data_IF_479248917449
#
_entry.id   IF_479248917449
#
_cell.length_a   1.000
_cell.length_b   1.000
_cell.length_c   1.000
_cell.angle_alpha   90.00
_cell.angle_beta   90.00
_cell.angle_gamma   90.00
#
_symmetry.space_group_name_H-M   'P 1'
#
loop_
_entity.id
_entity.type
_entity.pdbx_description
1 polymer ?
#
# COMPACT_ATOMS: atom_id res chain seq x y z
N UNK A 1 -10.93 7.85 -12.40
CA UNK A 1 -10.85 8.98 -11.76
C UNK A 1 -11.30 10.20 -12.35
N UNK A 2 -10.50 10.59 -13.27
CA UNK A 2 -10.79 12.03 -13.90
C UNK A 2 -12.90 12.38 -13.92
N UNK A 3 -13.40 11.00 -14.64
CA UNK A 3 -14.66 10.84 -15.09
C UNK A 3 -15.82 10.77 -14.21
N UNK A 4 -15.58 10.39 -12.82
CA UNK A 4 -16.33 10.14 -11.62
C UNK A 4 -16.61 11.53 -10.57
N UNK A 5 -15.27 12.53 -10.68
CA UNK A 5 -15.23 13.53 -9.87
C UNK A 5 -15.47 14.71 -11.22
N UNK A 6 -16.15 15.73 -10.41
CA UNK A 6 -16.89 16.72 -10.77
C UNK A 6 -15.67 17.71 -11.92
N UNK A 7 -15.95 17.94 -12.96
CA UNK A 7 -14.69 18.52 -14.39
C UNK A 7 -14.61 19.75 -14.03
N UNK A 8 -15.26 20.23 -12.90
CA UNK A 8 -14.19 21.48 -12.30
C UNK A 8 -12.34 21.73 -11.31
N UNK A 9 -12.90 19.95 -11.01
CA UNK A 9 -12.00 20.38 -10.14
C UNK A 9 -10.57 19.88 -10.95
N UNK A 10 -9.51 20.66 -10.53
CA UNK A 10 -8.31 20.56 -11.50
C UNK A 10 -7.14 19.83 -10.97
N UNK A 11 -7.42 19.69 -9.75
CA UNK A 11 -6.21 19.03 -8.96
C UNK A 11 -6.42 18.00 -7.81
N UNK A 12 -6.84 16.28 -7.73
CA UNK A 12 -7.18 15.34 -7.34
C UNK A 12 -5.41 14.31 -6.55
N UNK A 13 -6.34 14.49 -5.26
CA UNK A 13 -5.39 13.26 -3.83
C UNK A 13 -6.10 12.08 -4.03
N UNK A 14 -4.80 10.82 -4.86
CA UNK A 14 -5.73 9.73 -4.57
C UNK A 14 -4.75 8.89 -4.14
N UNK A 15 -5.70 8.20 -2.97
CA UNK A 15 -4.72 7.41 -1.44
C UNK A 15 -5.90 6.04 -1.29
N UNK A 16 -4.69 5.07 -1.80
CA UNK A 16 -5.36 3.88 -0.98
C UNK A 16 -5.70 3.39 -0.06
N UNK A 17 -6.96 2.78 0.59
CA UNK A 17 -7.74 2.44 1.48
C UNK A 17 -6.59 1.89 2.92
N UNK A 18 -5.78 1.83 2.57
CA UNK A 18 -5.24 0.62 3.55
C UNK A 18 -3.71 1.52 3.98
N UNK A 19 -4.54 2.91 3.86
CA UNK A 19 -2.94 4.03 4.59
C UNK A 19 -3.03 4.43 5.93
N UNK A 20 -2.33 5.18 6.91
CA UNK A 20 -2.43 6.01 7.87
C UNK A 20 -1.76 7.34 7.46
N UNK A 21 -2.64 7.84 7.79
CA UNK A 21 -2.25 9.53 7.31
C UNK A 21 -1.52 10.18 9.22
N UNK A 22 -0.17 10.18 9.48
CA UNK A 22 -0.19 10.79 10.65
C UNK A 22 1.12 11.97 10.11
N UNK A 23 0.79 12.87 9.55
CA UNK A 23 1.22 14.14 9.53
C UNK A 23 0.10 14.88 8.47
N UNK A 24 0.67 16.59 8.48
CA UNK A 24 0.37 17.43 7.48
C UNK A 24 0.13 17.29 6.25
N UNK A 25 -1.06 17.40 5.11
CA UNK A 25 -1.04 16.71 4.22
C UNK A 25 -0.77 18.07 3.16
N UNK A 26 -0.51 19.37 4.07
CA UNK A 26 -0.57 20.40 3.03
C UNK A 26 0.14 20.81 2.26
N UNK A 27 1.46 20.20 2.85
CA UNK A 27 2.73 20.43 1.69
C UNK A 27 2.57 19.91 0.94
N UNK A 28 1.59 18.16 0.25
CA UNK A 28 1.53 17.57 -0.64
C UNK A 28 0.51 18.40 -1.81
N UNK A 29 -0.53 18.83 -1.27
CA UNK A 29 -1.36 19.40 -1.77
C UNK A 29 -1.06 20.94 -2.64
N UNK A 30 -0.09 21.15 -2.23
CA UNK A 30 0.51 22.84 -2.94
C UNK A 30 1.40 22.72 -3.51
N UNK A 31 1.97 21.50 -3.93
CA UNK A 31 3.02 20.50 -4.84
C UNK A 31 2.35 21.22 -6.18
N UNK A 32 2.99 22.07 -6.97
CA UNK A 32 2.86 22.36 -8.14
C UNK A 32 3.45 21.01 -9.11
N UNK A 33 2.62 20.82 -10.30
CA UNK A 33 2.92 19.78 -10.73
C UNK A 33 3.75 19.80 -12.14
N UNK A 34 3.80 21.45 -12.19
CA UNK A 34 4.58 21.93 -13.42
C UNK A 34 4.19 21.18 -15.10
N UNK A 35 2.75 20.71 -15.04
CA UNK A 35 2.70 20.26 -16.18
C UNK A 35 2.84 18.94 -16.21
N UNK A 36 3.19 18.17 -15.55
CA UNK A 36 3.03 16.32 -15.09
C UNK A 36 1.40 16.14 -15.06
N UNK A 37 1.56 14.66 -15.39
CA UNK A 37 0.03 14.35 -15.57
C UNK A 37 -0.08 13.83 -14.06
N UNK A 38 0.64 13.47 -12.78
CA UNK A 38 0.53 13.33 -12.00
C UNK A 38 2.08 13.60 -10.99
N UNK A 39 1.86 13.66 -9.66
CA UNK A 39 2.89 13.34 -8.57
C UNK A 39 2.73 12.44 -8.21
N UNK A 40 3.93 11.67 -8.12
CA UNK A 40 3.85 9.77 -7.74
C UNK A 40 5.09 9.67 -6.67
N UNK A 41 5.26 8.36 -6.16
CA UNK A 41 6.41 8.13 -5.09
C UNK A 41 7.27 6.98 -5.55
N UNK A 42 8.12 7.18 -5.70
CA UNK A 42 8.90 5.86 -6.48
C UNK A 42 8.62 5.06 -5.43
N UNK A 43 8.86 3.70 -5.97
CA UNK A 43 8.70 2.29 -5.67
C UNK A 43 9.78 1.78 -4.77
N UNK A 44 10.53 1.07 -4.29
CA UNK A 44 11.62 0.12 -3.29
C UNK A 44 12.39 -0.40 -4.41
N UNK A 45 13.73 -0.17 -4.12
CA UNK A 45 14.46 -0.37 -4.84
C UNK A 45 14.36 -2.12 -5.49
N UNK A 46 14.23 -2.50 -4.88
CA UNK A 46 13.50 -4.07 -5.21
C UNK A 46 12.70 -4.25 -5.66
N UNK A 47 11.80 -3.96 -5.86
CA UNK A 47 10.58 -3.52 -7.05
C UNK A 47 11.22 -2.87 -8.09
N UNK A 48 12.32 -1.76 -8.20
CA UNK A 48 12.97 -1.34 -9.04
C UNK A 48 13.70 -2.37 -10.80
N UNK A 49 14.09 -3.25 -9.88
CA UNK A 49 15.03 -4.56 -9.71
C UNK A 49 13.62 -5.69 -10.86
N UNK A 50 12.48 -5.68 -9.78
CA UNK A 50 11.43 -6.43 -10.28
C UNK A 50 11.00 -6.52 -11.51
N UNK A 51 10.82 -5.52 -11.66
CA UNK A 51 9.88 -4.73 -13.24
C UNK A 51 10.67 -4.53 -14.25
N UNK A 52 12.06 -4.38 -13.91
CA UNK A 52 13.18 -4.45 -15.20
C UNK A 52 13.02 -6.17 -15.78
N UNK A 53 12.86 -7.01 -14.97
CA UNK A 53 12.69 -8.87 -15.24
C UNK A 53 11.20 -8.90 -16.05
N UNK A 54 10.04 -7.91 -15.68
CA UNK A 54 9.08 -8.47 -16.11
C UNK A 54 8.77 -8.23 -17.97
N UNK A 55 9.38 -7.72 -18.57
CA UNK A 55 9.73 -7.17 -19.89
C UNK A 55 8.51 -6.84 -20.59
N UNK A 56 7.75 -6.00 -19.88
CA UNK A 56 6.63 -4.81 -20.68
C UNK A 56 7.21 -4.02 -21.76
N UNK A 57 8.34 -4.20 -22.75
CA UNK A 57 9.00 -3.60 -23.71
C UNK A 57 8.86 -1.83 -23.68
N UNK A 58 9.23 -1.64 -22.27
CA UNK A 58 9.22 -0.38 -21.71
C UNK A 58 10.31 0.08 -20.70
N UNK A 59 11.50 0.80 -21.18
CA UNK A 59 12.40 1.17 -19.91
C UNK A 59 11.78 2.32 -19.01
N UNK A 60 11.22 1.73 -17.75
CA UNK A 60 10.89 2.88 -16.68
C UNK A 60 12.00 3.50 -16.16
N UNK A 61 11.24 4.93 -16.45
CA UNK A 61 12.50 6.00 -15.84
C UNK A 61 12.30 6.28 -14.00
N UNK A 62 11.73 5.09 -13.43
CA UNK A 62 11.55 5.17 -12.49
C UNK A 62 9.99 4.50 -12.19
N UNK A 63 10.06 3.44 -11.76
CA UNK A 63 8.37 2.58 -11.21
C UNK A 63 8.04 3.02 -9.81
N UNK A 64 6.86 3.65 -10.20
CA UNK A 64 6.06 4.08 -8.71
C UNK A 64 4.88 3.78 -7.98
N UNK A 65 5.01 3.67 -6.74
CA UNK A 65 3.75 2.88 -6.32
C UNK A 65 2.62 3.66 -6.54
N UNK A 66 1.31 2.93 -7.30
CA UNK A 66 0.04 3.68 -7.54
C UNK A 66 -0.87 3.92 -5.97
N UNK A 67 -0.47 3.42 -4.96
CA UNK A 67 -1.50 4.27 -4.07
C UNK A 67 -1.29 5.13 -3.21
N UNK A 68 -0.77 6.47 -4.16
CA UNK A 68 -0.39 8.07 -3.57
C UNK A 68 -0.15 8.30 -4.77
N UNK A 69 -1.62 9.26 -5.30
CA UNK A 69 -1.16 10.22 -6.17
C UNK A 69 -2.06 10.87 -6.61
N UNK A 70 -0.67 12.53 -6.98
CA UNK A 70 -1.34 13.77 -6.72
C UNK A 70 -1.62 13.80 -8.34
N UNK A 71 -3.01 13.87 -8.71
CA UNK A 71 -3.43 13.65 -10.26
C UNK A 71 -3.77 15.26 -10.49
N UNK A 72 -2.90 15.29 -11.90
CA UNK A 72 -3.19 16.78 -12.74
C UNK A 72 -4.69 16.70 -13.17
N UNK A 73 -5.64 16.98 -13.22
CA UNK A 73 -6.98 16.23 -13.79
C UNK A 73 -7.59 16.88 -15.14
N UNK A 74 -6.63 17.70 -15.07
CA UNK A 74 -6.86 18.52 -16.69
C UNK A 74 -5.88 17.84 -17.97
N UNK A 75 -4.05 17.59 -17.03
CA UNK A 75 -3.43 16.68 -18.47
C UNK A 75 -3.59 15.04 -18.03
N UNK A 76 -4.20 14.70 -17.25
CA UNK A 76 -4.89 13.01 -17.11
C UNK A 76 -5.57 13.06 -18.09
N UNK A 77 -6.97 14.04 -18.62
CA UNK A 77 -7.95 13.91 -19.75
C UNK A 77 -7.34 14.32 -20.94
N UNK A 78 -6.62 15.39 -20.89
CA UNK A 78 -5.75 15.53 -22.32
C UNK A 78 -5.11 14.38 -23.12
N UNK A 79 -4.36 13.53 -22.29
CA UNK A 79 -3.32 11.90 -22.44
C UNK A 79 -4.15 11.19 -22.53
N UNK A 80 -5.94 11.07 -22.18
CA UNK A 80 -6.78 10.27 -22.66
C UNK A 80 -6.19 9.26 -21.49
N UNK A 81 -5.83 9.47 -20.28
CA UNK A 81 -4.78 8.30 -19.76
C UNK A 81 -6.08 7.13 -19.20
N UNK A 82 -7.70 7.58 -19.25
CA UNK A 82 -8.24 6.47 -18.12
C UNK A 82 -8.58 5.95 -19.10
N UNK A 83 -8.76 6.07 -20.87
CA UNK A 83 -9.31 5.18 -21.83
C UNK A 83 -8.09 4.80 -22.30
N UNK A 84 -7.38 4.94 -22.13
CA UNK A 84 -5.79 3.94 -22.66
C UNK A 84 -5.48 3.21 -21.21
N UNK A 85 -6.25 3.39 -20.34
CA UNK A 85 -5.74 2.57 -19.52
C UNK A 85 -6.31 1.03 -19.40
N UNK A 86 -8.11 1.93 -19.32
CA UNK A 86 -9.10 0.55 -19.61
C UNK A 86 -8.42 -0.27 -21.19
N UNK A 87 -8.23 0.34 -22.17
CA UNK A 87 -7.62 -0.50 -23.08
C UNK A 87 -6.46 -1.30 -23.03
N UNK A 88 -5.73 -0.99 -22.43
CA UNK A 88 -4.44 -1.79 -21.95
C UNK A 88 -5.06 -2.88 -20.84
N UNK A 89 -5.81 -2.53 -19.89
CA UNK A 89 -5.63 -3.51 -18.87
C UNK A 89 -7.07 -4.66 -19.97
N UNK A 90 -7.40 -4.35 -21.14
CA UNK A 90 -8.79 -5.26 -21.61
C UNK A 90 -8.30 -6.07 -23.07
N UNK A 91 -6.57 -5.84 -23.28
CA UNK A 91 -6.09 -6.20 -24.18
C UNK A 91 -5.56 -7.71 -24.43
N UNK A 92 -6.22 -8.69 -22.99
CA UNK A 92 -5.57 -9.81 -22.95
C UNK A 92 -4.14 -9.58 -22.51
N UNK A 93 -3.64 -8.64 -22.31
CA UNK A 93 -2.12 -8.67 -21.82
C UNK A 93 -1.90 -8.56 -20.24
N UNK A 94 -1.17 -9.88 -19.83
CA UNK A 94 -1.06 -9.96 -18.05
C UNK A 94 0.17 -9.19 -17.69
N UNK A 95 -0.80 -8.06 -16.40
CA UNK A 95 0.16 -6.98 -15.84
C UNK A 95 0.34 -7.69 -14.71
N UNK A 96 1.39 -8.07 -14.20
CA UNK A 96 1.56 -8.73 -12.62
C UNK A 96 1.27 -7.74 -12.01
N UNK A 97 1.03 -6.58 -11.41
CA UNK A 97 0.79 -5.77 -10.83
C UNK A 97 -0.36 -4.40 -10.82
N UNK A 98 -1.25 -5.23 -11.79
CA UNK A 98 -2.23 -4.51 -12.33
C UNK A 98 -2.41 -3.29 -13.05
N UNK A 99 -3.26 -2.38 -12.45
CA UNK A 99 -3.30 -0.92 -12.63
C UNK A 99 -2.44 -0.40 -12.12
N UNK A 100 -1.18 -0.65 -11.48
CA UNK A 100 0.20 0.31 -10.80
C UNK A 100 1.20 -0.01 -12.53
N UNK A 101 0.87 -1.32 -13.49
CA UNK A 101 2.21 -1.66 -14.13
C UNK A 101 1.45 -0.82 -15.49
N UNK A 102 0.08 -0.28 -15.49
CA UNK A 102 -0.60 0.12 -16.63
C UNK A 102 -0.08 1.89 -16.77
N UNK A 103 -0.57 1.93 -15.23
CA UNK A 103 -0.28 3.98 -14.80
C UNK A 103 1.38 3.95 -15.24
N UNK A 104 2.36 2.83 -14.70
CA UNK A 104 3.53 3.09 -14.72
C UNK A 104 3.72 3.04 -16.66
N UNK A 105 3.65 2.34 -17.01
CA UNK A 105 3.63 2.13 -18.78
C UNK A 105 3.29 3.52 -19.24
N UNK A 106 2.12 4.19 -18.98
CA UNK A 106 1.10 5.26 -19.50
C UNK A 106 1.76 6.60 -19.40
N UNK A 107 2.55 6.65 -18.06
CA UNK A 107 2.69 7.97 -17.55
C UNK A 107 4.35 8.10 -17.22
N UNK A 108 4.84 6.45 -17.67
CA UNK A 108 6.19 7.00 -18.15
C UNK A 108 6.78 7.96 -18.54
N UNK A 109 8.15 8.55 -17.72
CA UNK A 109 8.49 9.88 -17.93
C UNK A 109 7.72 11.33 -17.99
N UNK A 110 6.19 11.22 -17.43
CA UNK A 110 5.14 12.16 -17.81
C UNK A 110 4.74 12.40 -16.06
N UNK A 111 5.67 12.27 -15.54
CA UNK A 111 5.17 12.46 -13.40
C UNK A 111 6.58 13.19 -12.75
N UNK A 112 6.14 13.72 -12.22
CA UNK A 112 6.86 14.34 -11.07
C UNK A 112 6.96 13.58 -9.90
N UNK A 113 8.00 12.93 -9.32
CA UNK A 113 8.50 12.02 -8.28
C UNK A 113 8.25 13.30 -7.28
N UNK A 114 7.42 12.23 -6.14
CA UNK A 114 7.67 13.35 -4.88
C UNK A 114 8.84 12.86 -3.53
N UNK A 115 8.39 13.37 -2.42
CA UNK A 115 9.26 12.95 -1.40
C UNK A 115 8.63 11.25 -0.96
N UNK A 116 9.57 10.36 -0.49
CA UNK A 116 8.87 9.37 0.16
C UNK A 116 8.37 9.38 1.44
N UNK A 117 8.24 9.98 2.29
CA UNK A 117 7.22 10.41 3.42
C UNK A 117 6.08 10.16 3.23
N UNK A 118 5.56 11.14 1.73
CA UNK A 118 3.92 10.78 1.39
C UNK A 118 3.77 8.99 0.22
N UNK A 119 4.75 8.61 1.17
CA UNK A 119 3.88 6.96 0.64
C UNK A 119 5.20 6.38 1.51
N UNK A 120 5.43 5.87 2.39
CA UNK A 120 6.22 5.15 3.26
C UNK A 120 5.61 3.62 3.19
N UNK A 121 5.91 2.56 2.16
CA UNK A 121 5.36 1.78 2.89
C UNK A 121 6.12 0.43 3.80
N UNK A 122 4.84 0.07 4.38
CA UNK A 122 4.89 -0.46 5.69
C UNK A 122 4.72 -2.03 5.71
N UNK A 123 5.17 -3.24 5.20
CA UNK A 123 5.33 -4.25 5.44
C UNK A 123 5.04 -4.78 6.50
N UNK A 124 4.06 -5.34 7.42
CA UNK A 124 3.70 -6.07 8.35
C UNK A 124 4.41 -7.30 8.59
N UNK A 125 5.06 -7.61 9.85
CA UNK A 125 5.17 -8.74 9.82
C UNK A 125 4.76 -9.09 11.18
N UNK A 126 4.76 -10.58 11.62
CA UNK A 126 5.03 -11.01 12.96
C UNK A 126 6.52 -11.06 13.68
N UNK A 127 7.69 -10.99 12.73
CA UNK A 127 8.96 -11.53 13.04
C UNK A 127 9.76 -10.15 14.10
N UNK A 128 9.27 -9.12 13.15
CA UNK A 128 10.04 -7.63 13.62
C UNK A 128 8.54 -6.52 13.68
N UNK A 129 8.87 -5.41 14.44
CA UNK A 129 8.22 -4.15 13.77
C UNK A 129 8.50 -3.78 12.80
N UNK A 130 7.63 -3.54 12.02
CA UNK A 130 7.36 -2.86 10.99
C UNK A 130 7.43 -1.26 10.80
N UNK A 131 6.82 -0.81 11.57
CA UNK A 131 6.44 0.68 11.84
C UNK A 131 7.75 1.20 12.38
N UNK A 132 8.40 0.86 13.18
CA UNK A 132 10.38 0.96 13.49
C UNK A 132 10.68 1.22 12.51
N UNK A 133 10.85 0.51 11.23
CA UNK A 133 11.71 0.60 10.35
C UNK A 133 11.18 1.84 8.87
N UNK A 134 10.39 2.85 9.58
CA UNK A 134 9.50 3.49 8.79
C UNK A 134 10.85 4.77 8.87
N UNK A 135 10.58 5.30 7.67
CA UNK A 135 11.75 6.75 7.74
C UNK A 135 10.83 7.81 8.94
N UNK A 136 11.85 8.68 9.44
CA UNK A 136 11.67 9.33 10.70
C UNK A 136 10.38 10.36 10.21
N UNK A 137 10.34 11.11 9.27
CA UNK A 137 9.63 11.75 8.60
C UNK A 137 8.40 11.33 8.51
N UNK A 138 7.86 10.52 8.05
CA UNK A 138 6.92 9.75 7.23
C UNK A 138 5.54 10.60 7.73
N UNK A 139 4.99 10.64 6.64
CA UNK A 139 3.18 11.51 6.93
C UNK A 139 2.29 10.22 6.32
N UNK A 140 2.60 9.64 5.45
CA UNK A 140 1.55 8.33 5.23
C UNK A 140 2.40 7.13 5.17
N UNK A 141 1.76 6.14 5.80
CA UNK A 141 2.21 5.05 5.71
C UNK A 141 1.39 3.94 5.08
N UNK A 142 1.64 3.56 4.21
CA UNK A 142 0.83 2.49 3.49
C UNK A 142 1.00 0.66 3.90
N UNK A 143 0.28 0.50 4.18
CA UNK A 143 0.52 -1.01 4.64
C UNK A 143 0.34 -2.28 3.43
N UNK A 144 1.26 -2.29 2.78
CA UNK A 144 1.57 -2.68 1.52
C UNK A 144 1.73 -4.22 1.79
N UNK A 145 1.10 -5.25 0.61
CA UNK A 145 0.60 -6.09 1.37
C UNK A 145 -0.19 -7.34 2.05
N UNK A 146 -0.85 -8.48 1.84
CA UNK A 146 -1.78 -9.27 2.48
C UNK A 146 -2.21 -8.96 3.88
N UNK A 147 -0.71 -8.84 4.67
CA UNK A 147 -0.93 -7.96 5.93
C UNK A 147 -1.05 -6.83 6.79
N UNK A 148 -2.08 -6.97 6.96
CA UNK A 148 -3.19 -5.58 7.26
C UNK A 148 -3.03 -5.37 8.93
N UNK A 149 -3.12 -3.94 8.81
CA UNK A 149 -3.29 -3.85 10.58
C UNK A 149 -4.53 -4.26 11.60
N UNK A 150 -5.46 -3.94 10.95
CA UNK A 150 -6.75 -4.86 11.33
C UNK A 150 -6.00 -6.10 12.00
N UNK A 151 -5.42 -6.39 11.64
CA UNK A 151 -5.14 -7.97 11.82
C UNK A 151 -4.56 -8.17 13.68
N UNK A 152 -5.05 -9.43 14.58
CA UNK A 152 -4.44 -8.47 15.97
C UNK A 152 -3.21 -8.64 15.99
N UNK A 153 -2.72 -9.77 15.33
CA UNK A 153 -1.15 -10.69 15.31
C UNK A 153 -0.11 -9.46 14.84
N UNK A 154 -0.16 -8.56 14.14
CA UNK A 154 0.70 -7.78 13.79
C UNK A 154 1.04 -6.44 15.01
N UNK A 155 2.02 -5.79 14.76
CA UNK A 155 2.30 -4.99 16.12
C UNK A 155 2.20 -3.47 14.75
N UNK A 156 0.83 -2.88 15.24
CA UNK A 156 1.06 -1.48 14.06
C UNK A 156 0.25 -0.18 15.31
N UNK A 157 0.67 0.37 15.92
CA UNK A 157 0.84 1.30 16.58
C UNK A 157 -0.27 3.02 16.49
N UNK A 158 0.28 2.95 15.38
CA UNK A 158 -0.72 4.21 14.66
C UNK A 158 -1.97 3.63 14.36
N UNK A 159 -1.61 2.42 13.30
CA UNK A 159 -3.44 1.88 13.41
C UNK A 159 -4.14 1.74 14.24
N UNK A 160 -3.22 1.02 15.88
CA UNK A 160 -4.24 1.07 16.67
C UNK A 160 -4.87 2.04 17.44
N UNK A 161 -3.98 3.41 17.02
CA UNK A 161 -4.46 4.59 17.71
C UNK A 161 -5.42 5.24 17.34
N UNK A 162 -5.18 4.82 15.73
CA UNK A 162 -6.69 5.68 14.88
C UNK A 162 -8.16 5.11 14.69
N UNK A 163 -7.82 3.71 15.11
CA UNK A 163 -9.13 2.81 14.87
C UNK A 163 -9.27 3.36 16.39
N UNK A 164 -8.95 3.01 17.41
CA UNK A 164 -9.34 2.81 18.65
C UNK A 164 -10.09 4.42 18.87
N UNK A 165 -9.66 5.36 17.91
CA UNK A 165 -10.29 7.17 18.09
C UNK A 165 -11.51 7.06 16.83
N UNK A 166 -11.66 5.93 16.26
CA UNK A 166 -12.61 5.86 15.03
C UNK A 166 -13.82 5.75 15.70
N UNK A 167 -15.18 6.21 15.03
CA UNK A 167 -16.47 5.34 15.18
C UNK A 167 -15.93 3.82 15.71
N UNK A 168 -15.39 2.98 14.56
CA UNK A 168 -15.17 1.68 14.43
C UNK A 168 -14.62 0.87 15.24
N UNK A 169 -13.92 1.63 16.74
CA UNK A 169 -13.06 1.34 17.78
C UNK A 169 -13.61 0.11 18.69
N UNK A 170 -15.17 -0.61 18.58
CA UNK A 170 -15.67 -1.77 18.69
C UNK A 170 -15.91 -2.64 17.88
N UNK A 171 -15.37 -2.13 16.52
CA UNK A 171 -15.67 -2.99 15.17
C UNK A 171 -14.62 -4.79 15.99
N UNK A 172 -15.21 -5.46 15.46
CA UNK A 172 -14.25 -6.88 15.72
C UNK A 172 -13.21 -7.01 14.87
N UNK A 173 -12.32 -7.05 15.32
CA UNK A 173 -11.13 -7.39 14.47
C UNK A 173 -10.71 -9.11 14.21
N UNK A 174 -10.61 -9.45 13.13
CA UNK A 174 -9.94 -10.59 12.77
C UNK A 174 -8.60 -10.19 13.65
N UNK A 175 -8.01 -12.12 14.15
CA UNK A 175 -6.94 -12.62 14.46
C UNK A 175 -5.40 -12.16 13.62
N UNK A 176 -5.09 -12.88 12.22
CA UNK A 176 -5.07 -13.48 11.64
C UNK A 176 -5.36 -13.42 10.39
N UNK A 177 -4.52 -13.05 9.41
CA UNK A 177 -4.87 -13.12 7.71
C UNK A 177 -4.88 -14.76 7.51
N UNK A 178 -4.20 -15.72 7.93
CA UNK A 178 -3.72 -17.44 7.66
C UNK A 178 -3.14 -18.14 8.94
N UNK A 179 -3.85 -19.20 8.93
CA UNK A 179 -3.00 -20.27 10.00
C UNK A 179 -1.49 -19.76 9.99
N UNK A 180 -0.93 -19.76 8.69
CA UNK A 180 0.66 -19.66 8.50
C UNK A 180 1.14 -18.55 9.44
N UNK A 181 0.63 -17.48 9.51
CA UNK A 181 0.97 -16.45 9.97
C UNK A 181 0.73 -16.94 11.76
N UNK A 182 -0.09 -17.54 11.86
CA UNK A 182 -0.32 -17.92 13.24
C UNK A 182 0.75 -19.00 14.15
N UNK A 183 0.81 -19.81 13.22
CA UNK A 183 2.45 -20.35 13.49
C UNK A 183 3.42 -19.59 13.14
N UNK A 184 3.73 -18.70 12.97
CA UNK A 184 5.26 -17.71 12.86
C UNK A 184 5.71 -16.81 13.89
N UNK A 185 4.06 -16.46 14.60
CA UNK A 185 3.69 -16.00 15.39
C UNK A 185 4.19 -16.80 17.05
N UNK A 186 3.44 -17.60 17.03
CA UNK A 186 3.89 -19.28 18.14
C UNK A 186 5.57 -18.82 18.00
N UNK A 187 6.22 -19.69 16.66
CA UNK A 187 7.67 -19.78 16.63
C UNK A 187 8.21 -18.65 17.02
N UNK A 188 7.84 -17.01 17.09
CA UNK A 188 8.41 -15.98 17.23
C UNK A 188 8.65 -15.95 18.56
N UNK A 189 7.53 -16.12 18.81
CA UNK A 189 6.99 -16.13 20.62
C UNK A 189 7.94 -17.04 21.45
N UNK A 190 7.56 -18.27 21.51
CA UNK A 190 8.65 -19.05 21.65
C UNK A 190 10.15 -18.50 21.83
N UNK A 191 10.89 -18.60 20.52
CA UNK A 191 12.04 -18.16 20.02
C UNK A 191 12.72 -16.56 21.09
N UNK A 192 11.50 -16.00 21.46
CA UNK A 192 11.64 -15.05 22.46
C UNK A 192 11.59 -15.36 23.71
N UNK A 193 11.43 -16.51 24.20
CA UNK A 193 11.36 -17.28 25.78
C UNK A 193 10.10 -17.06 26.11
N UNK A 194 8.79 -16.02 25.52
CA UNK A 194 7.43 -16.03 25.71
C UNK A 194 6.51 -17.49 25.60
N UNK A 195 6.53 -18.70 26.43
CA UNK A 195 6.24 -19.97 26.19
C UNK A 195 4.88 -20.05 26.05
N UNK A 196 4.11 -19.30 27.00
CA UNK A 196 3.09 -19.42 27.50
C UNK A 196 1.82 -18.71 26.06
N UNK A 197 2.68 -17.97 25.83
CA UNK A 197 2.06 -16.32 24.63
C UNK A 197 2.05 -17.65 23.72
N UNK A 198 3.54 -18.73 23.18
CA UNK A 198 3.93 -19.16 21.73
C UNK A 198 3.24 -20.48 21.96
N UNK A 199 2.34 -20.87 23.08
CA UNK A 199 1.98 -22.49 23.06
C UNK A 199 0.65 -22.11 23.07
N UNK A 200 -0.14 -20.59 23.16
CA UNK A 200 -1.54 -20.36 23.07
C UNK A 200 -1.58 -20.26 21.64
N UNK A 201 -0.62 -19.21 20.66
CA UNK A 201 -1.38 -19.25 19.09
C UNK A 201 -0.79 -20.50 18.46
N UNK A 202 -0.11 -21.62 18.81
CA UNK A 202 0.66 -22.66 18.31
C UNK A 202 -0.88 -23.56 18.27
N UNK A 203 -1.68 -23.90 19.42
CA UNK A 203 -2.96 -24.29 19.85
C UNK A 203 -3.75 -23.42 18.65
N UNK A 204 -3.85 -22.24 19.02
CA UNK A 204 -4.73 -21.74 17.75
C UNK A 204 -4.70 -22.14 16.52
N UNK A 205 -3.07 -22.02 16.46
CA UNK A 205 -2.96 -22.52 14.46
C UNK A 205 -3.66 -23.84 14.36
N UNK A 206 -3.11 -24.82 15.35
CA UNK A 206 -3.79 -26.31 15.04
C UNK A 206 -5.51 -26.00 14.97
N UNK A 207 -5.99 -25.60 15.73
CA UNK A 207 -7.56 -25.22 15.73
C UNK A 207 -7.89 -24.75 14.17
N UNK A 208 -7.06 -23.49 14.11
CA UNK A 208 -7.51 -23.11 12.22
C UNK A 208 -7.09 -23.90 11.43
N UNK A 209 -6.36 -24.80 11.72
CA UNK A 209 -5.78 -25.89 10.49
C UNK A 209 -6.88 -27.33 10.61
N UNK A 210 -7.40 -27.68 11.89
CA UNK A 210 -8.23 -28.84 11.52
C UNK A 210 -9.74 -28.05 11.27
N UNK A 211 -10.09 -27.32 11.53
CA UNK A 211 -11.39 -26.88 11.48
C UNK A 211 -11.65 -26.06 10.98
N UNK A 212 -10.56 -25.43 9.96
CA UNK A 212 -10.87 -24.51 8.71
C UNK A 212 -11.57 -23.18 9.72
N UNK A 213 -11.06 -22.94 10.67
CA UNK A 213 -11.93 -21.20 11.26
C UNK A 213 -11.01 -20.16 10.72
N UNK A 214 -11.46 -19.42 10.65
CA UNK A 214 -11.09 -17.84 10.45
C UNK A 214 -11.24 -16.87 11.91
N UNK A 215 -9.98 -17.14 12.45
CA UNK A 215 -10.06 -16.37 14.17
C UNK A 215 -10.07 -14.79 13.51
#
# INVERSE_FOLDING_TARGET
IPDVVNKGISKILYLDCDIICHGSLSELIDINLEGEIAGVILDSPDMQKRVKQLDYGVDFNGYFNAGVMLINNDEWRKNNVTQESLSMINSGKIFRYADQDVLNILLNGKVKYLQRKFNNKTTLSVNFDAEAKNIDNTIIMHYVTPNKPWYKIFKARYFDRYFNASPWKNNRRFFAPSPSEIRLKAKREISGKNYSIGVYHYFCYLISKVFRLRF
#
